data_IF_068147710395
#
_entry.id   IF_068147710395
#
_cell.length_a   1.000
_cell.length_b   1.000
_cell.length_c   1.000
_cell.angle_alpha   90.00
_cell.angle_beta   90.00
_cell.angle_gamma   90.00
#
_symmetry.space_group_name_H-M   'P 1'
#
loop_
_entity.id
_entity.type
_entity.pdbx_description
1 polymer ?
#
# COMPACT_ATOMS: atom_id res chain seq x y z
N UNK A 1 -5.36 -10.71 25.41
CA UNK A 1 -5.74 -12.24 25.03
C UNK A 1 -4.77 -12.31 23.72
N UNK A 2 -4.76 -11.94 23.10
CA UNK A 2 -4.22 -12.09 21.43
C UNK A 2 -2.18 -11.53 21.94
N UNK A 3 -1.86 -10.52 22.71
CA UNK A 3 -0.76 -10.51 23.15
C UNK A 3 -0.24 -11.49 24.29
N UNK A 4 -1.29 -12.13 24.99
CA UNK A 4 -0.90 -13.41 26.45
C UNK A 4 -0.42 -14.59 25.72
N UNK A 5 -1.34 -15.08 24.54
CA UNK A 5 -1.29 -16.43 23.62
C UNK A 5 -0.35 -16.57 22.87
N UNK A 6 0.47 -15.46 23.00
CA UNK A 6 1.65 -15.80 22.05
C UNK A 6 1.64 -15.61 20.21
N UNK A 7 0.27 -15.55 20.52
CA UNK A 7 -0.36 -15.24 18.34
C UNK A 7 0.55 -14.58 17.47
N UNK A 8 0.74 -13.07 18.28
CA UNK A 8 2.00 -12.08 17.43
C UNK A 8 3.20 -12.21 17.44
N UNK A 9 3.68 -13.29 18.33
CA UNK A 9 4.86 -13.47 17.98
C UNK A 9 5.08 -14.88 17.18
N UNK A 10 3.89 -15.73 16.93
CA UNK A 10 3.60 -16.38 15.79
C UNK A 10 3.74 -16.29 14.95
N UNK A 11 2.67 -15.19 14.62
CA UNK A 11 2.86 -13.97 13.45
C UNK A 11 3.79 -13.90 12.68
N UNK A 12 4.46 -13.00 13.82
CA UNK A 12 5.93 -12.88 13.32
C UNK A 12 6.93 -13.75 13.19
N UNK A 13 6.79 -14.39 13.45
CA UNK A 13 7.61 -15.84 13.19
C UNK A 13 7.63 -16.15 11.64
N UNK A 14 6.40 -16.45 11.27
CA UNK A 14 5.51 -16.86 10.05
C UNK A 14 6.07 -16.06 9.16
N UNK A 15 5.92 -14.19 8.80
CA UNK A 15 6.02 -13.50 8.46
C UNK A 15 7.26 -13.39 8.29
N UNK A 16 8.77 -13.39 8.88
CA UNK A 16 10.00 -13.65 8.73
C UNK A 16 9.90 -14.64 8.01
N UNK A 17 9.56 -15.73 8.07
CA UNK A 17 9.88 -16.86 7.37
C UNK A 17 9.30 -17.11 5.72
N UNK A 18 8.44 -16.52 6.08
CA UNK A 18 8.05 -16.36 4.63
C UNK A 18 8.32 -15.10 3.79
N UNK A 19 9.00 -14.12 4.34
CA UNK A 19 9.68 -12.86 3.50
C UNK A 19 11.43 -13.00 3.79
N UNK A 20 11.74 -13.92 4.54
CA UNK A 20 13.08 -14.35 4.20
C UNK A 20 13.52 -13.54 4.79
N UNK A 21 13.46 -12.07 5.45
CA UNK A 21 13.76 -11.00 5.89
C UNK A 21 13.63 -10.26 5.09
N UNK A 22 12.80 -9.94 4.03
CA UNK A 22 12.60 -8.62 2.72
C UNK A 22 11.73 -7.97 3.24
N UNK A 23 11.81 -6.89 3.90
CA UNK A 23 10.51 -6.23 4.01
C UNK A 23 9.91 -5.36 2.49
N UNK A 24 10.08 -6.10 1.58
CA UNK A 24 8.97 -6.02 0.82
C UNK A 24 8.26 -6.86 0.52
N UNK A 25 8.44 -7.88 0.80
CA UNK A 25 7.75 -8.99 0.81
C UNK A 25 6.77 -9.40 2.13
N UNK A 26 7.69 -8.77 3.41
CA UNK A 26 6.48 -8.57 4.40
C UNK A 26 5.50 -7.59 4.22
N UNK A 27 5.66 -6.25 3.41
CA UNK A 27 4.43 -5.53 3.18
C UNK A 27 3.55 -6.49 2.12
N UNK A 28 4.06 -6.90 0.97
CA UNK A 28 2.94 -8.20 0.32
C UNK A 28 2.35 -9.06 0.83
N UNK A 29 2.81 -9.69 2.26
CA UNK A 29 1.97 -10.73 3.18
C UNK A 29 1.43 -9.82 4.05
N UNK A 30 1.78 -8.29 4.49
CA UNK A 30 0.74 -7.55 4.97
C UNK A 30 -0.51 -6.78 4.40
N UNK A 31 -0.38 -6.70 3.18
CA UNK A 31 -1.59 -6.72 2.19
C UNK A 31 -2.19 -7.68 1.77
N UNK A 32 -2.04 -8.56 1.87
CA UNK A 32 -2.37 -10.26 1.41
C UNK A 32 -3.62 -10.45 2.42
N UNK A 33 -2.97 -10.19 4.14
CA UNK A 33 -3.38 -10.83 5.19
C UNK A 33 -4.46 -9.92 5.30
N UNK A 34 -4.27 -8.58 5.15
CA UNK A 34 -4.98 -7.31 5.28
C UNK A 34 -6.75 -7.39 4.30
N UNK A 35 -6.31 -8.13 2.82
CA UNK A 35 -7.48 -8.44 2.29
C UNK A 35 -8.30 -9.04 2.51
N UNK A 36 -7.49 -10.40 3.02
CA UNK A 36 -8.43 -11.14 3.79
C UNK A 36 -9.19 -11.24 4.61
N UNK A 37 -8.60 -10.54 5.64
CA UNK A 37 -9.27 -10.21 6.93
C UNK A 37 -10.34 -9.23 6.78
N UNK A 38 -10.06 -8.46 5.90
CA UNK A 38 -11.29 -7.47 5.68
C UNK A 38 -12.17 -7.69 5.04
N UNK A 39 -12.09 -8.74 4.56
CA UNK A 39 -13.49 -9.65 3.30
C UNK A 39 -14.65 -9.56 4.43
N UNK A 40 -13.98 -10.16 5.66
CA UNK A 40 -15.21 -10.68 6.62
C UNK A 40 -15.60 -9.42 7.87
N UNK A 41 -14.48 -8.17 8.05
CA UNK A 41 -14.92 -7.62 8.92
C UNK A 41 -15.01 -5.87 8.85
N UNK A 42 -15.83 -5.35 9.47
CA UNK A 42 -15.72 -3.60 9.11
C UNK A 42 -14.39 -3.72 9.65
N UNK A 43 -14.25 -2.30 8.79
CA UNK A 43 -12.48 -1.80 8.66
C UNK A 43 -11.68 -1.65 9.96
N UNK A 44 -12.45 -0.81 10.90
CA UNK A 44 -12.02 -0.63 12.29
C UNK A 44 -11.42 -1.93 13.13
N UNK A 45 -12.93 -2.95 12.67
CA UNK A 45 -11.95 -4.33 13.21
C UNK A 45 -10.97 -5.04 12.86
N UNK A 46 -11.11 -4.72 11.00
CA UNK A 46 -9.69 -5.68 10.52
C UNK A 46 -8.40 -4.79 11.07
N UNK A 47 -8.32 -3.66 11.07
CA UNK A 47 -7.30 -2.95 11.66
C UNK A 47 -6.55 -3.29 12.71
N UNK A 48 -7.49 -3.11 13.99
CA UNK A 48 -7.39 -3.67 15.42
C UNK A 48 -6.76 -5.35 15.41
N UNK A 49 -7.31 -5.59 14.22
CA UNK A 49 -7.04 -7.67 15.20
C UNK A 49 -5.67 -7.36 14.13
N UNK A 50 -5.67 -7.02 12.79
CA UNK A 50 -3.81 -6.91 11.87
C UNK A 50 -2.97 -6.49 12.28
N UNK A 51 -2.94 -5.35 13.32
CA UNK A 51 -1.68 -4.57 13.88
C UNK A 51 -1.46 -5.25 15.23
N UNK A 52 -2.32 -5.83 16.04
CA UNK A 52 -2.17 -6.76 16.91
C UNK A 52 -1.08 -7.95 16.52
N UNK A 53 -1.65 -8.53 15.37
CA UNK A 53 -0.35 -9.57 14.55
C UNK A 53 0.49 -9.35 14.00
N UNK A 54 0.53 -7.80 13.29
CA UNK A 54 1.36 -7.61 12.09
C UNK A 54 2.51 -6.96 12.81
N UNK A 55 2.05 -5.39 13.69
CA UNK A 55 3.08 -4.61 14.52
C UNK A 55 3.79 -4.67 14.98
N UNK A 56 4.13 -5.94 15.90
CA UNK A 56 5.06 -6.03 16.31
C UNK A 56 6.31 -7.06 15.81
N UNK A 57 5.98 -7.59 14.68
CA UNK A 57 6.70 -7.48 13.41
C UNK A 57 7.38 -6.80 12.28
N UNK A 58 6.10 -5.41 12.01
CA UNK A 58 6.97 -4.64 12.13
C UNK A 58 7.83 -3.75 12.27
N UNK A 59 7.79 -3.47 13.63
CA UNK A 59 8.66 -2.80 14.19
C UNK A 59 9.54 -3.40 15.17
N UNK A 60 9.55 -4.67 15.55
CA UNK A 60 10.72 -5.29 15.74
C UNK A 60 11.76 -5.85 14.90
N UNK A 61 11.49 -6.72 14.24
CA UNK A 61 12.01 -7.17 13.35
C UNK A 61 12.52 -6.33 12.15
N UNK A 62 11.40 -5.57 11.56
CA UNK A 62 11.96 -4.38 10.19
C UNK A 62 12.23 -3.68 10.60
N UNK A 63 12.12 -3.02 12.15
CA UNK A 63 12.94 -1.61 12.54
C UNK A 63 12.12 -0.35 11.77
N UNK A 64 10.39 -0.63 11.57
CA UNK A 64 9.43 0.23 11.28
C UNK A 64 9.07 1.43 12.56
N UNK A 65 9.30 2.34 12.54
CA UNK A 65 8.41 3.38 13.57
C UNK A 65 7.32 2.53 13.65
N UNK A 66 7.33 2.75 14.90
CA UNK A 66 5.30 2.21 15.79
C UNK A 66 4.10 2.83 14.68
N UNK A 67 4.66 3.83 14.99
CA UNK A 67 3.64 5.12 13.87
C UNK A 67 2.93 5.08 12.59
N UNK A 68 4.30 4.68 11.88
CA UNK A 68 4.08 4.13 10.53
C UNK A 68 3.39 2.96 10.15
N UNK A 69 4.29 1.64 11.50
CA UNK A 69 3.54 0.71 11.09
C UNK A 69 1.76 0.78 11.77
N UNK A 70 1.49 1.28 12.91
CA UNK A 70 0.24 1.71 12.55
C UNK A 70 -0.51 2.27 11.37
N UNK A 71 0.44 3.36 10.67
CA UNK A 71 -0.75 3.77 9.54
C UNK A 71 -0.60 3.00 8.17
N UNK A 72 0.63 2.02 7.92
CA UNK A 72 0.57 1.05 6.48
C UNK A 72 -0.78 0.24 7.31
N UNK A 73 -0.77 -0.23 8.19
CA UNK A 73 -1.50 -1.43 8.84
C UNK A 73 -3.15 -0.91 8.19
N UNK A 74 -3.40 0.15 9.22
CA UNK A 74 -4.36 1.19 8.63
C UNK A 74 -5.05 1.70 7.40
N UNK A 75 -3.55 1.94 6.41
CA UNK A 75 -4.26 2.12 5.09
C UNK A 75 -4.44 0.63 3.91
N UNK A 76 -4.20 -0.19 4.08
CA UNK A 76 -4.06 -1.61 3.78
C UNK A 76 -5.34 -1.77 4.39
N UNK A 77 -6.02 -1.84 5.26
CA UNK A 77 -7.09 -2.29 5.96
C UNK A 77 -8.50 -1.60 5.23
N UNK A 78 -8.01 -0.82 4.08
CA UNK A 78 -8.82 0.50 3.58
C UNK A 78 -9.43 -1.11 2.02
N UNK A 79 -8.41 -1.92 1.72
CA UNK A 79 -8.29 -2.49 0.72
C UNK A 79 -9.25 -3.02 0.01
N UNK A 80 -10.22 -4.18 1.21
CA UNK A 80 -11.34 -4.62 1.04
C UNK A 80 -12.49 -4.04 0.15
N UNK A 81 -12.69 -2.78 0.94
CA UNK A 81 -13.80 -1.83 1.07
C UNK A 81 -13.66 -1.50 -0.90
N UNK A 82 -12.88 -1.42 -1.69
CA UNK A 82 -12.80 -1.13 -2.68
C UNK A 82 -12.43 -2.25 -3.61
N UNK A 83 -12.07 -3.20 -3.81
CA UNK A 83 -11.71 -4.59 -3.80
C UNK A 83 -13.51 -5.45 -3.97
N UNK A 84 -13.97 -5.69 -5.21
CA UNK A 84 -14.93 -6.19 -6.17
C UNK A 84 -14.47 -8.17 -5.61
N UNK A 85 -15.47 -8.62 -4.72
CA UNK A 85 -16.70 -8.34 -5.14
C UNK A 85 -17.09 -7.82 -3.82
N UNK A 86 -16.83 -6.76 -2.97
CA UNK A 86 -17.34 -6.57 -1.63
C UNK A 86 -17.03 -5.05 -1.47
N UNK A 87 -17.28 -4.45 -2.95
CA UNK A 87 -16.70 -2.88 -2.80
C UNK A 87 -18.20 -1.96 -3.08
N UNK A 88 -18.72 -2.10 -1.57
CA UNK A 88 -19.96 -1.39 -1.07
C UNK A 88 -20.34 -0.02 -2.00
N UNK A 89 -19.21 0.83 -1.67
CA UNK A 89 -18.98 2.27 -2.49
C UNK A 89 -19.43 2.38 -4.14
N UNK A 90 -18.61 0.84 -4.26
CA UNK A 90 -18.82 0.92 -6.17
C UNK A 90 -20.39 0.66 -6.22
N UNK A 91 -20.75 -0.28 -5.56
CA UNK A 91 -22.19 -0.90 -5.75
C UNK A 91 -23.02 -0.04 -5.88
N UNK A 92 -22.92 1.09 -4.85
CA UNK A 92 -23.65 2.49 -4.43
C UNK A 92 -23.57 3.04 -5.46
N UNK A 93 -22.33 3.37 -5.62
CA UNK A 93 -22.33 4.29 -7.06
C UNK A 93 -23.26 3.81 -8.22
N UNK A 94 -22.76 2.62 -8.88
CA UNK A 94 -23.92 1.81 -9.83
C UNK A 94 -24.64 2.04 -9.89
N UNK A 95 -25.57 1.65 -8.58
CA UNK A 95 -26.89 1.96 -8.11
C UNK A 95 -27.30 3.21 -8.58
N UNK A 96 -26.63 4.21 -8.26
CA UNK A 96 -27.40 5.94 -8.95
C UNK A 96 -26.97 6.43 -9.82
N UNK A 97 -25.78 5.55 -10.89
CA UNK A 97 -25.37 5.56 -12.44
C UNK A 97 -26.53 4.49 -13.41
N UNK A 98 -27.09 3.89 -12.61
CA UNK A 98 -27.98 2.77 -13.10
C UNK A 98 -26.71 1.93 -14.21
N UNK A 99 -25.51 1.42 -13.78
CA UNK A 99 -24.91 0.97 -14.25
C UNK A 99 -24.83 -0.77 -13.84
N UNK A 100 -23.74 -1.24 -14.66
CA UNK A 100 -23.52 -3.04 -13.93
C UNK A 100 -22.66 -2.86 -12.65
N UNK A 101 -23.13 -2.73 -11.08
CA UNK A 101 -22.63 -2.90 -9.80
C UNK A 101 -20.80 -3.75 -10.10
N UNK A 102 -20.62 -4.46 -10.97
CA UNK A 102 -19.62 -5.24 -10.89
C UNK A 102 -18.48 -4.53 -11.92
N UNK A 103 -18.60 -4.34 -12.76
CA UNK A 103 -17.87 -3.30 -13.92
C UNK A 103 -17.24 -2.35 -12.93
N UNK A 104 -18.32 -1.50 -12.76
CA UNK A 104 -18.04 -0.44 -11.91
C UNK A 104 -17.03 -0.21 -10.74
N UNK A 105 -17.04 -1.69 -10.20
CA UNK A 105 -16.63 -1.98 -8.80
C UNK A 105 -14.98 -2.32 -9.22
N UNK A 106 -14.84 -2.78 -10.94
CA UNK A 106 -13.74 -3.26 -11.06
C UNK A 106 -12.84 -1.80 -11.52
N UNK A 107 -13.52 -0.93 -12.08
CA UNK A 107 -12.96 0.39 -12.57
C UNK A 107 -12.49 1.07 -11.74
N UNK A 108 -13.56 1.40 -10.04
CA UNK A 108 -12.85 1.74 -9.32
C UNK A 108 -11.80 1.10 -8.46
N UNK A 109 -11.62 -0.14 -8.46
CA UNK A 109 -10.89 -0.76 -8.14
C UNK A 109 -9.17 -0.50 -8.95
N UNK A 110 -9.20 -0.64 -9.75
CA UNK A 110 -8.20 -0.02 -11.15
C UNK A 110 -7.67 0.94 -10.82
N UNK A 111 -8.45 2.26 -10.18
CA UNK A 111 -7.73 3.62 -10.04
C UNK A 111 -7.70 3.57 -8.51
N UNK A 112 -8.13 2.70 -7.49
CA UNK A 112 -7.72 2.62 -6.53
C UNK A 112 -6.19 2.16 -6.28
N UNK A 113 -5.42 1.72 -7.03
CA UNK A 113 -4.37 0.66 -7.22
C UNK A 113 -2.97 2.01 -6.57
N UNK A 114 -3.47 2.94 -6.47
CA UNK A 114 -2.58 4.22 -5.89
C UNK A 114 -2.41 3.64 -4.15
N UNK A 115 -3.22 2.97 -3.72
CA UNK A 115 -3.64 2.23 -2.26
C UNK A 115 -2.00 1.73 -1.72
N UNK A 116 -1.46 0.37 -2.79
CA UNK A 116 -0.71 -0.26 -2.26
C UNK A 116 0.83 0.51 -2.57
N UNK A 117 0.92 1.21 -3.37
CA UNK A 117 2.38 2.45 -3.16
C UNK A 117 2.56 3.14 -2.15
N UNK A 118 1.40 4.00 -1.93
CA UNK A 118 1.48 5.19 -0.42
C UNK A 118 2.22 3.82 0.99
N UNK A 119 1.59 3.07 1.06
CA UNK A 119 2.42 2.21 2.70
C UNK A 119 3.67 2.07 2.37
N UNK A 120 4.53 1.80 0.93
CA UNK A 120 5.67 1.29 0.85
C UNK A 120 6.25 2.51 1.04
N UNK A 121 5.71 3.83 0.78
CA UNK A 121 6.47 5.01 0.79
C UNK A 121 6.87 5.73 1.55
N UNK A 122 5.62 5.27 2.63
CA UNK A 122 5.78 5.70 3.89
C UNK A 122 7.24 4.95 4.53
N UNK A 123 7.25 3.49 4.57
CA UNK A 123 8.06 2.93 5.13
C UNK A 123 10.09 2.64 4.98
N UNK A 124 9.74 3.39 3.60
CA UNK A 124 11.09 3.32 2.80
C UNK A 124 11.42 5.12 3.16
N UNK A 125 10.27 6.41 3.34
CA UNK A 125 10.95 7.57 3.73
C UNK A 125 10.02 7.89 4.64
N UNK A 126 10.30 7.76 6.04
CA UNK A 126 10.36 7.95 7.14
C UNK A 126 9.65 9.25 7.62
N UNK A 127 10.39 10.09 6.65
CA UNK A 127 10.42 11.68 6.94
C UNK A 127 9.17 12.28 6.81
N UNK A 128 9.07 11.50 5.60
CA UNK A 128 7.56 12.45 5.64
C UNK A 128 6.46 12.38 6.67
N UNK A 129 6.23 11.15 7.46
CA UNK A 129 5.57 11.11 8.52
C UNK A 129 5.66 11.21 10.25
N UNK A 130 7.52 11.27 10.12
CA UNK A 130 7.93 11.40 11.48
C UNK A 130 8.35 12.87 11.66
N UNK A 131 8.36 13.11 10.34
CA UNK A 131 9.04 14.78 9.88
C UNK A 131 10.66 14.60 10.09
N UNK A 132 11.42 15.70 9.40
CA UNK A 132 12.55 15.95 9.00
C UNK A 132 12.95 17.07 9.07
N UNK A 133 14.33 17.54 8.48
CA UNK A 133 14.51 18.64 7.79
C UNK A 133 13.56 19.07 6.20
N UNK A 134 13.21 20.64 6.49
CA UNK A 134 12.42 21.09 5.60
C UNK A 134 12.40 20.62 3.92
N UNK A 135 13.70 20.65 3.89
CA UNK A 135 14.17 20.52 2.29
C UNK A 135 14.04 19.02 2.00
N UNK A 136 14.17 18.27 2.85
CA UNK A 136 14.23 16.61 2.12
C UNK A 136 13.04 16.28 2.33
N UNK A 137 11.85 16.67 3.65
CA UNK A 137 10.52 16.73 3.41
C UNK A 137 9.71 16.95 2.29
N UNK A 138 10.35 18.58 1.77
CA UNK A 138 9.53 19.04 0.41
C UNK A 138 9.87 18.04 -0.52
N UNK A 139 11.46 17.94 -0.53
CA UNK A 139 11.91 16.84 -1.85
C UNK A 139 11.33 16.02 -2.03
N UNK A 140 11.73 14.81 -0.80
CA UNK A 140 10.50 13.22 -0.94
C UNK A 140 8.78 13.89 -1.06
N UNK A 141 8.40 14.64 -0.73
CA UNK A 141 6.62 15.53 -1.01
C UNK A 141 6.39 15.26 -2.46
N UNK A 142 7.42 16.30 -3.03
CA UNK A 142 7.64 16.20 -4.52
C UNK A 142 7.65 15.31 -5.18
N UNK A 143 8.67 14.26 -5.19
CA UNK A 143 9.20 12.72 -5.83
C UNK A 143 7.57 12.13 -5.92
N UNK A 144 7.67 11.93 -4.19
CA UNK A 144 5.73 10.92 -4.18
C UNK A 144 5.29 11.19 -4.84
N UNK A 145 4.86 12.83 -5.27
CA UNK A 145 3.62 13.42 -6.21
C UNK A 145 3.72 12.93 -7.14
N UNK A 146 5.12 13.35 -8.17
CA UNK A 146 5.41 12.77 -9.56
C UNK A 146 5.66 11.10 -9.86
N UNK A 147 6.17 10.47 -8.62
CA UNK A 147 5.73 8.97 -8.68
C UNK A 147 4.29 8.56 -8.74
N UNK A 148 3.73 8.98 -7.86
CA UNK A 148 2.20 8.78 -7.79
C UNK A 148 1.36 9.25 -9.01
N UNK A 149 1.36 10.18 -9.97
CA UNK A 149 1.10 10.44 -10.71
C UNK A 149 1.70 9.87 -12.02
N UNK A 150 3.10 9.62 -12.11
CA UNK A 150 3.48 8.51 -13.24
C UNK A 150 2.68 6.89 -13.36
N UNK A 151 2.34 6.21 -12.05
CA UNK A 151 1.93 5.18 -11.57
C UNK A 151 0.20 5.43 -11.82
N UNK A 152 -0.34 6.60 -11.69
CA UNK A 152 -1.55 6.49 -12.15
C UNK A 152 -2.02 6.40 -13.69
N UNK A 153 -1.29 7.00 -14.30
CA UNK A 153 -1.02 7.24 -15.51
C UNK A 153 -0.67 5.81 -16.57
N UNK A 154 1.06 4.97 -15.93
CA UNK A 154 0.80 3.88 -16.12
C UNK A 154 0.09 3.14 -16.39
N UNK A 155 -1.41 3.05 -15.52
CA UNK A 155 -2.11 2.50 -15.30
C UNK A 155 -3.17 2.58 -15.46
N UNK A 156 -3.61 4.08 -16.18
CA UNK A 156 -4.65 4.29 -16.51
C UNK A 156 -4.47 3.88 -18.26
N UNK A 157 -2.96 4.26 -19.47
CA UNK A 157 -2.48 4.37 -20.04
C UNK A 157 -2.39 5.49 -20.35
N UNK A 158 -2.51 6.49 -20.34
CA UNK A 158 -3.21 8.17 -20.43
C UNK A 158 -2.53 8.89 -19.45
N UNK A 159 -1.86 9.88 -19.95
CA UNK A 159 -1.57 11.43 -19.12
C UNK A 159 -1.89 12.36 -19.93
N UNK A 160 -1.30 12.86 -21.03
CA UNK A 160 -1.63 14.09 -21.76
C UNK A 160 -1.50 13.69 -23.61
N UNK A 161 -1.12 12.45 -23.78
CA UNK A 161 -1.46 11.24 -24.74
C UNK A 161 -1.56 9.94 -24.09
N UNK A 162 -2.14 9.33 -25.12
CA UNK A 162 -2.19 7.57 -25.13
C UNK A 162 -0.91 7.01 -25.08
N UNK A 163 -0.30 6.29 -24.05
CA UNK A 163 1.26 5.37 -23.69
C UNK A 163 1.12 4.10 -24.10
N UNK A 164 1.93 4.18 -25.34
CA UNK A 164 2.02 2.83 -25.05
C UNK A 164 2.64 1.39 -24.50
N UNK A 165 2.57 0.31 -24.65
CA UNK A 165 2.66 -0.49 -23.47
C UNK A 165 4.13 -0.71 -22.91
N UNK A 166 4.39 -0.78 -23.82
CA UNK A 166 6.10 -0.69 -23.75
C UNK A 166 6.91 0.27 -22.12
N UNK A 167 6.23 1.73 -22.79
CA UNK A 167 6.33 2.54 -21.49
C UNK A 167 5.91 2.58 -20.30
N UNK A 168 5.02 1.70 -20.45
CA UNK A 168 3.52 1.62 -19.07
C UNK A 168 4.15 0.36 -18.18
N UNK A 169 4.88 -0.31 -19.11
CA UNK A 169 6.03 -1.53 -18.38
C UNK A 169 7.29 -0.80 -17.59
N UNK A 170 7.77 -0.15 -18.21
CA UNK A 170 8.56 0.64 -18.10
C UNK A 170 8.54 1.07 -16.36
N UNK A 171 7.59 2.38 -17.00
CA UNK A 171 7.45 3.38 -15.95
C UNK A 171 6.73 2.77 -14.32
N UNK A 172 6.01 1.10 -14.33
CA UNK A 172 5.65 0.74 -13.22
C UNK A 172 6.76 0.35 -12.55
N UNK A 173 7.45 -0.31 -12.71
CA UNK A 173 9.15 -0.83 -12.03
C UNK A 173 9.63 0.45 -11.60
N UNK A 174 9.99 1.54 -12.13
CA UNK A 174 10.54 2.32 -11.90
C UNK A 174 10.05 3.19 -11.27
N UNK A 175 8.99 3.46 -11.00
CA UNK A 175 8.14 4.24 -9.99
C UNK A 175 8.21 3.23 -8.18
N UNK A 176 8.45 2.08 -8.18
CA UNK A 176 8.72 1.25 -7.50
C UNK A 176 10.03 1.35 -6.86
N UNK A 177 11.13 1.49 -7.49
CA UNK A 177 12.44 2.09 -7.65
C UNK A 177 13.10 3.09 -7.27
N UNK A 178 12.04 4.10 -7.66
CA UNK A 178 12.39 5.51 -6.82
C UNK A 178 12.06 5.69 -5.30
N UNK A 179 11.36 4.85 -4.75
CA UNK A 179 11.44 4.69 -3.49
C UNK A 179 12.41 3.77 -2.63
N UNK A 180 13.34 3.70 -3.20
CA UNK A 180 14.81 3.34 -2.45
C UNK A 180 15.41 4.91 -2.55
N UNK A 181 15.70 5.13 -1.15
CA UNK A 181 16.30 6.56 -0.88
C UNK A 181 17.72 6.41 -1.07
N UNK A 182 17.75 5.94 -2.19
CA UNK A 182 19.86 6.11 -2.98
C UNK A 182 19.68 7.12 -3.89
N UNK A 183 20.26 8.21 -3.70
CA UNK A 183 20.21 9.45 -4.52
C UNK A 183 20.25 8.78 -6.25
N UNK A 184 21.36 8.12 -6.75
CA UNK A 184 21.23 7.27 -7.67
C UNK A 184 19.94 6.66 -8.62
N UNK A 185 19.33 6.26 -7.94
CA UNK A 185 18.23 5.41 -7.99
C UNK A 185 17.04 6.86 -8.33
N UNK A 186 17.03 7.54 -7.34
CA UNK A 186 16.15 8.33 -7.43
C UNK A 186 16.39 9.75 -8.85
N UNK A 187 17.36 9.53 -9.05
CA UNK A 187 18.15 10.31 -10.66
C UNK A 187 17.66 9.13 -11.73
N UNK A 188 17.97 7.71 -11.62
CA UNK A 188 18.27 7.32 -12.73
C UNK A 188 16.50 6.59 -13.16
N UNK A 189 15.79 6.57 -12.01
CA UNK A 189 14.65 6.33 -12.01
C UNK A 189 14.45 4.53 -12.29
N UNK A 190 15.27 4.00 -11.32
CA UNK A 190 16.17 2.20 -11.44
C UNK A 190 15.70 1.93 -10.23
#
# INVERSE_FOLDING_TARGET
VVGLTGLGLKFSSMMIAFSGGNIVLALILVLIASLILGMGLPVTASYIVLIVLVGPALSNEFGIPLLIAHLVVFWYSQDSNVTPPIALAGFAGAAIANASPMETSVQAWKFAKGLYLIPAFMVFNPEIIEGGAIELVLWTGFTAILCLVAFAAALEGFLFATMDVFSRIIIVPATIGVFYPDFRAEVAGT
#
